data_IF_010837517173
#
_entry.id   IF_010837517173
#
_cell.length_a   1.000
_cell.length_b   1.000
_cell.length_c   1.000
_cell.angle_alpha   90.00
_cell.angle_beta   90.00
_cell.angle_gamma   90.00
#
_symmetry.space_group_name_H-M   'P 1'
#
loop_
_entity.id
_entity.type
_entity.pdbx_description
1 polymer ?
#
# COMPACT_ATOMS: atom_id res chain seq x y z
N UNK A 1 25.75 26.30 -21.98
CA UNK A 1 25.47 24.56 -22.29
C UNK A 1 24.31 24.16 -21.79
N UNK A 2 23.66 23.78 -22.63
CA UNK A 2 22.00 22.25 -22.35
C UNK A 2 22.93 21.32 -21.70
N UNK A 3 22.98 21.20 -20.39
CA UNK A 3 23.49 19.65 -20.11
C UNK A 3 22.21 18.56 -20.48
N UNK A 4 22.39 17.58 -21.59
CA UNK A 4 21.50 16.68 -21.93
C UNK A 4 21.20 16.13 -20.46
N UNK A 5 19.71 16.09 -20.99
CA UNK A 5 18.61 14.79 -19.47
C UNK A 5 18.91 13.84 -19.67
N UNK A 6 19.99 13.05 -18.69
CA UNK A 6 19.82 11.31 -18.87
C UNK A 6 18.33 10.99 -18.87
N UNK A 7 18.17 9.77 -19.59
CA UNK A 7 17.09 8.91 -19.09
C UNK A 7 16.38 8.08 -17.65
N UNK A 8 16.08 8.11 -17.27
CA UNK A 8 15.79 7.37 -16.11
C UNK A 8 16.18 5.51 -16.62
N UNK A 9 16.74 5.02 -15.77
CA UNK A 9 16.73 3.52 -15.75
C UNK A 9 15.89 2.87 -15.91
N UNK A 10 16.19 1.60 -16.57
CA UNK A 10 14.92 0.86 -16.64
C UNK A 10 14.62 -0.37 -15.03
N UNK A 11 13.76 -0.26 -15.49
CA UNK A 11 13.15 -1.51 -14.62
C UNK A 11 13.28 -2.47 -14.45
N UNK A 12 14.54 -3.38 -13.63
CA UNK A 12 14.62 -4.24 -13.85
C UNK A 12 13.71 -5.90 -13.58
N UNK A 13 14.01 -6.98 -13.66
CA UNK A 13 13.18 -8.05 -13.31
C UNK A 13 13.35 -8.30 -11.46
N UNK A 14 14.40 -8.03 -11.00
CA UNK A 14 14.66 -7.84 -9.68
C UNK A 14 13.63 -7.29 -9.26
N UNK A 15 13.46 -5.81 -9.58
CA UNK A 15 12.72 -4.52 -9.02
C UNK A 15 11.63 -4.73 -9.19
N UNK A 16 11.07 -5.71 -10.58
CA UNK A 16 9.88 -5.87 -10.05
C UNK A 16 9.70 -7.14 -9.17
N UNK A 17 9.87 -8.16 -8.99
CA UNK A 17 9.84 -8.95 -8.40
C UNK A 17 9.97 -8.67 -6.70
N UNK A 18 10.82 -7.98 -6.77
CA UNK A 18 10.78 -7.10 -4.72
C UNK A 18 9.60 -6.46 -4.93
N UNK A 19 8.85 -5.54 -5.88
CA UNK A 19 7.83 -4.81 -5.94
C UNK A 19 6.91 -5.56 -5.14
N UNK A 20 6.48 -6.93 -6.58
CA UNK A 20 5.41 -7.26 -6.08
C UNK A 20 5.46 -8.22 -4.93
N UNK A 21 6.06 -8.87 -4.44
CA UNK A 21 6.38 -9.29 -2.87
C UNK A 21 5.72 -8.64 -2.29
N UNK A 22 6.47 -7.39 -1.93
CA UNK A 22 6.05 -6.26 -0.87
C UNK A 22 4.16 -6.23 -0.85
N UNK A 23 4.30 -5.61 -2.27
CA UNK A 23 2.85 -4.87 -2.53
C UNK A 23 2.04 -6.40 -2.11
N UNK A 24 2.24 -7.42 -2.70
CA UNK A 24 1.03 -8.75 -2.83
C UNK A 24 0.97 -8.66 -0.60
N UNK A 25 2.47 -8.55 -0.04
CA UNK A 25 1.95 -9.04 1.27
C UNK A 25 1.50 -7.62 1.93
N UNK A 26 1.19 -6.79 1.54
CA UNK A 26 0.56 -5.73 2.20
C UNK A 26 -0.97 -5.58 1.55
N UNK A 27 -1.05 -5.57 0.76
CA UNK A 27 -2.57 -6.06 -0.60
C UNK A 27 -3.27 -7.41 0.67
N UNK A 28 -2.54 -8.41 0.76
CA UNK A 28 -3.05 -9.26 1.92
C UNK A 28 -3.35 -9.16 3.10
N UNK A 29 -2.62 -8.30 3.59
CA UNK A 29 -3.43 -8.02 5.28
C UNK A 29 -4.48 -6.66 4.74
N UNK A 30 -4.32 -5.90 4.01
CA UNK A 30 -5.34 -5.00 3.24
C UNK A 30 -6.58 -6.05 3.28
N UNK A 31 -6.56 -6.62 2.35
CA UNK A 31 -8.08 -7.82 2.39
C UNK A 31 -8.24 -8.61 3.37
N UNK A 32 -7.25 -9.51 4.18
CA UNK A 32 -7.84 -10.38 5.68
C UNK A 32 -9.03 -9.21 6.56
N UNK A 33 -8.41 -7.76 6.59
CA UNK A 33 -8.32 -6.64 7.47
C UNK A 33 -10.23 -6.18 6.87
N UNK A 34 -10.27 -5.92 6.16
CA UNK A 34 -11.64 -5.81 4.98
C UNK A 34 -12.50 -7.58 4.82
N UNK A 35 -11.69 -8.28 4.95
CA UNK A 35 -12.72 -9.45 4.88
C UNK A 35 -13.39 -9.73 6.19
N UNK A 36 -12.48 -9.50 7.22
CA UNK A 36 -12.83 -9.55 9.21
C UNK A 36 -14.09 -9.06 8.83
N UNK A 37 -14.23 -7.80 8.81
CA UNK A 37 -15.33 -6.50 8.59
C UNK A 37 -16.42 -7.29 7.99
N UNK A 38 -16.28 -7.42 6.67
CA UNK A 38 -17.58 -7.91 5.77
C UNK A 38 -17.93 -9.11 6.53
N UNK A 39 -17.38 -9.76 7.12
CA UNK A 39 -17.96 -11.48 8.17
C UNK A 39 -18.64 -10.99 8.63
N UNK A 40 -18.32 -9.98 9.98
CA UNK A 40 -19.04 -9.43 11.07
C UNK A 40 -20.54 -8.67 11.04
N UNK A 41 -20.10 -7.74 9.78
CA UNK A 41 -21.45 -6.92 9.04
C UNK A 41 -22.48 -8.48 8.66
N UNK A 42 -22.51 -9.52 8.65
CA UNK A 42 -23.31 -10.46 8.57
C UNK A 42 -23.92 -11.00 9.84
N UNK A 43 -23.25 -10.62 10.64
CA UNK A 43 -24.15 -11.35 12.30
C UNK A 43 -23.49 -10.43 13.12
N UNK A 44 -24.52 -9.61 14.59
CA UNK A 44 -23.68 -8.80 15.53
C UNK A 44 -23.09 -10.17 16.18
N UNK A 45 -23.89 -11.25 16.61
CA UNK A 45 -23.02 -12.36 17.22
C UNK A 45 -21.23 -12.47 16.79
N UNK A 46 -21.05 -12.25 15.86
CA UNK A 46 -20.00 -12.44 14.94
C UNK A 46 -18.66 -10.85 15.81
N UNK A 47 -19.24 -10.23 16.52
CA UNK A 47 -18.18 -8.75 16.83
C UNK A 47 -17.27 -9.41 17.72
N UNK A 48 -17.42 -9.73 18.28
CA UNK A 48 -16.28 -10.73 19.71
C UNK A 48 -14.83 -10.87 18.88
N UNK A 49 -15.16 -11.69 17.43
CA UNK A 49 -13.99 -12.53 16.80
C UNK A 49 -12.99 -11.20 16.60
N UNK A 50 -14.15 -10.17 16.03
CA UNK A 50 -13.20 -8.83 14.94
C UNK A 50 -12.40 -8.09 16.60
N UNK A 51 -12.76 -8.57 17.95
CA UNK A 51 -12.43 -7.52 18.68
C UNK A 51 -10.79 -8.07 19.27
N UNK A 52 -11.17 -9.90 19.35
CA UNK A 52 -9.96 -10.48 19.25
C UNK A 52 -9.14 -10.41 18.07
N UNK A 53 -9.20 -10.61 16.68
CA UNK A 53 -8.67 -10.30 15.70
C UNK A 53 -7.16 -8.96 15.66
N UNK A 54 -8.20 -7.90 16.01
CA UNK A 54 -7.42 -6.77 16.45
C UNK A 54 -6.53 -6.67 16.79
N UNK A 55 -7.32 -7.08 18.81
CA UNK A 55 -6.14 -7.56 19.82
C UNK A 55 -5.02 -8.35 19.72
N UNK A 56 -5.25 -9.39 18.86
CA UNK A 56 -4.39 -10.61 18.50
C UNK A 56 -3.33 -10.04 17.01
N UNK A 57 -3.97 -9.19 16.15
CA UNK A 57 -3.05 -8.39 15.45
C UNK A 57 -2.52 -7.07 16.40
N UNK A 58 -2.59 -5.84 17.09
CA UNK A 58 -2.17 -5.20 17.65
C UNK A 58 -0.70 -6.27 18.59
N UNK A 59 -1.16 -7.43 19.37
CA UNK A 59 -0.33 -8.13 20.03
C UNK A 59 0.90 -8.58 19.50
N UNK A 60 0.37 -9.37 18.04
CA UNK A 60 1.81 -10.38 17.27
C UNK A 60 2.63 -9.85 17.12
N UNK A 61 3.36 -10.62 17.98
CA UNK A 61 4.77 -10.79 18.06
C UNK A 61 5.55 -11.25 16.17
N UNK A 62 4.92 -11.80 15.67
CA UNK A 62 5.65 -12.40 14.18
C UNK A 62 4.88 -11.96 13.70
N UNK A 63 3.76 -11.00 13.66
CA UNK A 63 3.66 -9.78 12.50
C UNK A 63 4.70 -8.72 12.90
N UNK A 64 4.64 -8.27 13.79
CA UNK A 64 5.46 -7.01 14.37
C UNK A 64 6.87 -7.33 14.33
N UNK A 65 7.69 -8.59 14.47
CA UNK A 65 8.56 -8.97 14.07
C UNK A 65 8.87 -9.06 12.55
N UNK A 66 8.26 -9.69 11.78
CA UNK A 66 8.50 -9.85 10.55
C UNK A 66 8.13 -8.25 9.82
N UNK A 67 7.54 -7.62 10.12
CA UNK A 67 7.42 -6.20 9.87
C UNK A 67 8.07 -5.45 10.31
N UNK A 68 8.66 -5.44 11.93
CA UNK A 68 10.52 -4.44 11.94
C UNK A 68 11.37 -5.10 10.72
N UNK A 69 11.46 -6.14 10.18
CA UNK A 69 12.74 -6.29 9.58
C UNK A 69 12.43 -6.22 8.15
N UNK A 70 11.12 -5.92 7.68
CA UNK A 70 10.39 -5.38 6.41
C UNK A 70 10.45 -3.95 6.13
N UNK A 71 10.01 -3.31 7.64
CA UNK A 71 10.39 -1.61 7.90
C UNK A 71 11.34 -1.23 7.66
N UNK A 72 12.51 -1.89 8.04
CA UNK A 72 13.79 -1.66 8.24
C UNK A 72 14.67 -1.10 6.72
N UNK A 73 13.65 -1.52 5.43
CA UNK A 73 13.94 -1.26 4.67
C UNK A 73 13.57 0.28 3.95
N UNK A 74 11.92 -0.25 4.31
CA UNK A 74 10.55 1.06 3.98
C UNK A 74 11.11 2.08 3.92
N UNK A 75 12.00 3.15 5.10
CA UNK A 75 12.58 4.49 4.75
C UNK A 75 12.96 4.51 3.47
N UNK A 76 14.17 3.74 3.06
CA UNK A 76 15.13 3.53 1.60
C UNK A 76 14.01 3.37 0.70
N UNK A 77 12.99 2.32 0.61
CA UNK A 77 11.83 2.58 -0.81
C UNK A 77 11.06 3.85 -0.73
N UNK A 78 10.60 4.48 0.42
CA UNK A 78 10.03 5.41 0.37
C UNK A 78 10.99 6.64 0.00
N UNK A 79 12.13 6.95 0.09
CA UNK A 79 13.19 7.49 -0.41
C UNK A 79 12.90 7.72 -1.82
N UNK A 80 13.59 6.69 -2.41
CA UNK A 80 13.05 6.00 -3.55
C UNK A 80 12.57 5.86 -4.27
N UNK A 81 10.94 5.82 -4.11
CA UNK A 81 9.82 6.28 -4.61
C UNK A 81 9.78 7.98 -4.67
N UNK A 82 10.04 8.71 -3.92
CA UNK A 82 9.90 9.86 -3.83
C UNK A 82 11.33 10.41 -4.71
N UNK A 83 12.48 10.30 -4.42
CA UNK A 83 13.27 10.71 -5.30
C UNK A 83 12.60 10.77 -6.63
N UNK A 84 12.40 9.42 -7.09
CA UNK A 84 11.71 8.59 -8.32
C UNK A 84 10.27 10.10 -8.90
N UNK A 85 9.88 9.83 -8.21
CA UNK A 85 8.48 11.20 -8.22
C UNK A 85 9.12 12.41 -8.39
N UNK A 86 10.10 13.10 -7.69
CA UNK A 86 10.70 14.23 -7.78
C UNK A 86 11.43 14.23 -9.14
N UNK A 87 12.23 13.29 -9.49
CA UNK A 87 12.98 13.59 -10.75
C UNK A 87 11.91 13.45 -11.92
N UNK A 88 10.63 12.83 -12.02
CA UNK A 88 9.54 12.84 -12.94
C UNK A 88 9.01 14.05 -12.63
N UNK A 89 8.52 15.13 -11.74
CA UNK A 89 7.78 16.23 -11.82
C UNK A 89 8.72 17.29 -12.22
N UNK A 90 10.04 17.69 -11.70
CA UNK A 90 10.76 18.29 -11.99
C UNK A 90 11.55 18.20 -13.22
N UNK A 91 11.51 16.95 -13.99
CA UNK A 91 11.77 16.78 -14.92
C UNK A 91 13.28 16.38 -14.87
N UNK A 92 14.12 16.35 -13.93
CA UNK A 92 15.47 16.40 -14.05
C UNK A 92 15.99 14.75 -14.76
N UNK A 93 14.93 14.14 -15.24
CA UNK A 93 15.52 12.95 -15.89
C UNK A 93 14.10 12.72 -17.06
N UNK A 94 14.21 12.15 -18.33
CA UNK A 94 13.39 11.76 -19.28
C UNK A 94 12.92 10.35 -18.63
N UNK A 95 11.98 10.26 -18.70
CA UNK A 95 10.88 8.52 -19.12
C UNK A 95 9.83 8.84 -20.10
N UNK A 96 9.42 8.05 -20.17
CA UNK A 96 8.14 7.92 -20.75
C UNK A 96 6.78 8.46 -20.35
N UNK A 97 6.06 8.81 -20.77
CA UNK A 97 4.61 9.02 -20.47
C UNK A 97 3.95 8.27 -19.43
N UNK A 98 3.57 7.22 -19.63
CA UNK A 98 3.52 6.18 -18.77
C UNK A 98 4.09 5.63 -17.33
N UNK A 99 5.86 6.54 -17.68
CA UNK A 99 6.53 6.25 -16.55
C UNK A 99 6.18 6.83 -15.30
N UNK A 100 5.99 8.46 -16.23
CA UNK A 100 5.69 9.55 -15.14
C UNK A 100 4.83 9.61 -14.57
N UNK A 101 3.51 8.98 -15.24
CA UNK A 101 2.01 8.51 -14.15
C UNK A 101 2.40 7.87 -13.63
N UNK A 102 3.11 6.76 -13.83
CA UNK A 102 3.17 5.77 -12.14
C UNK A 102 3.80 6.36 -11.27
N UNK A 103 5.20 6.59 -11.73
CA UNK A 103 5.97 7.18 -11.03
C UNK A 103 4.90 8.30 -9.38
N UNK A 104 4.34 8.77 -10.64
CA UNK A 104 3.38 10.05 -9.61
C UNK A 104 2.34 9.38 -8.37
N UNK A 105 1.69 7.74 -9.64
CA UNK A 105 0.77 7.10 -8.51
C UNK A 105 1.24 6.53 -7.80
N UNK A 106 2.60 5.57 -7.56
CA UNK A 106 3.07 5.53 -6.57
C UNK A 106 3.33 6.29 -5.44
N UNK A 107 3.76 7.61 -5.93
CA UNK A 107 3.99 8.12 -4.85
C UNK A 107 3.04 9.02 -3.67
N UNK A 108 1.76 8.96 -4.17
CA UNK A 108 0.47 9.45 -4.18
C UNK A 108 -0.06 8.49 -3.69
N UNK A 109 0.42 7.05 -4.05
CA UNK A 109 -0.15 5.84 -3.31
C UNK A 109 -0.27 5.61 -1.65
N UNK A 110 1.73 5.96 -1.74
CA UNK A 110 2.22 5.69 -0.72
C UNK A 110 2.32 6.32 0.72
N UNK A 111 1.84 7.68 0.45
CA UNK A 111 1.49 8.87 0.79
C UNK A 111 0.16 8.82 1.59
N UNK A 112 -0.33 9.01 0.85
CA UNK A 112 -2.63 8.01 0.82
C UNK A 112 -2.59 6.65 2.08
N UNK A 113 -1.83 5.91 1.96
CA UNK A 113 -1.97 4.51 2.60
C UNK A 113 -1.36 4.72 3.99
N UNK A 114 -0.06 5.51 3.83
CA UNK A 114 0.45 6.29 5.06
C UNK A 114 -0.19 6.91 6.33
N UNK A 115 -1.03 8.15 5.55
CA UNK A 115 -2.14 8.71 5.81
C UNK A 115 -2.69 8.18 6.61
N UNK A 116 -4.06 7.05 5.66
CA UNK A 116 -5.12 6.14 5.99
C UNK A 116 -4.73 5.23 7.40
N UNK A 117 -3.74 4.48 7.11
CA UNK A 117 -3.30 3.89 8.27
C UNK A 117 -2.85 4.42 9.77
N UNK A 118 -2.32 5.43 9.77
CA UNK A 118 -1.50 6.24 11.04
C UNK A 118 -3.05 7.07 11.55
N UNK A 119 -3.98 7.81 10.63
CA UNK A 119 -4.83 8.66 10.92
C UNK A 119 -6.15 8.08 11.27
N UNK A 120 -6.41 7.14 10.88
CA UNK A 120 -7.70 6.46 10.54
C UNK A 120 -7.87 4.88 10.61
N UNK A 121 -6.97 4.04 10.31
CA UNK A 121 -7.46 2.42 10.56
C UNK A 121 -6.65 2.77 12.07
N UNK A 122 -5.50 2.83 12.35
CA UNK A 122 -5.19 2.47 13.98
C UNK A 122 -5.92 3.10 15.25
N UNK A 123 -6.04 4.51 14.92
CA UNK A 123 -7.63 5.07 15.88
C UNK A 123 -8.72 4.54 16.23
N UNK A 124 -9.09 4.22 14.54
CA UNK A 124 -10.58 3.51 14.43
C UNK A 124 -10.69 2.06 15.37
N UNK A 125 -9.07 1.36 14.99
CA UNK A 125 -9.17 -0.34 15.50
C UNK A 125 -9.10 -0.12 17.09
N UNK A 126 -7.95 1.00 17.40
CA UNK A 126 -8.30 1.15 18.99
C UNK A 126 -9.72 1.44 19.69
N UNK A 127 -10.72 2.34 19.38
CA UNK A 127 -11.77 2.83 19.37
C UNK A 127 -12.39 1.54 19.39
N UNK A 128 -12.70 0.67 18.40
CA UNK A 128 -13.11 -0.18 18.52
C UNK A 128 -13.20 -1.64 19.02
N UNK A 129 -12.13 -1.97 19.58
CA UNK A 129 -11.55 -2.56 20.66
C UNK A 129 -11.68 -2.33 22.11
N UNK A 130 -11.69 -0.89 22.60
CA UNK A 130 -12.32 -0.57 23.24
C UNK A 130 -13.88 -0.32 23.57
N UNK A 131 -14.35 -0.07 22.67
CA UNK A 131 -15.71 -0.14 22.81
C UNK A 131 -17.28 -1.11 22.64
N UNK A 132 -16.51 -2.21 21.92
CA UNK A 132 -17.23 -3.64 21.89
C UNK A 132 -16.31 -4.92 22.44
N UNK A 133 -17.26 -5.65 22.63
CA UNK A 133 -18.78 -5.81 22.22
C UNK A 133 -20.07 -4.51 22.82
N UNK A 134 -20.70 -3.76 22.52
CA UNK A 134 -21.19 -2.99 23.61
C UNK A 134 -22.22 -3.84 24.35
N UNK A 135 -22.12 -3.33 25.59
CA UNK A 135 -23.63 -4.46 27.09
C UNK A 135 -24.77 -3.69 26.55
N UNK A 136 -24.37 -2.04 26.37
CA UNK A 136 -26.02 -1.80 26.81
C UNK A 136 -26.74 -1.29 24.91
N UNK A 137 -27.45 -0.68 24.68
CA UNK A 137 -28.07 -0.43 23.81
C UNK A 137 -27.24 0.80 22.62
N UNK A 138 -27.43 1.76 23.25
CA UNK A 138 -26.11 2.25 23.06
C UNK A 138 -25.19 2.34 22.77
N UNK A 139 -24.23 1.31 23.34
CA UNK A 139 -22.85 0.58 22.74
C UNK A 139 -23.03 0.03 21.83
N UNK A 140 -24.19 -0.81 21.82
CA UNK A 140 -24.12 -1.60 20.59
C UNK A 140 -24.31 -0.86 18.98
N UNK A 141 -25.13 0.43 19.27
CA UNK A 141 -25.18 1.25 17.95
C UNK A 141 -24.04 1.94 17.49
N UNK A 142 -23.10 2.51 18.42
CA UNK A 142 -21.80 2.73 18.49
C UNK A 142 -20.93 1.90 17.63
N UNK A 143 -20.97 0.69 18.26
CA UNK A 143 -20.13 -0.35 18.19
C UNK A 143 -20.15 -0.27 16.10
N UNK A 144 -21.85 -0.70 16.18
CA UNK A 144 -22.11 -0.97 14.53
C UNK A 144 -21.63 0.28 13.52
N UNK A 145 -22.07 1.48 14.04
CA UNK A 145 -21.21 2.42 13.63
C UNK A 145 -20.03 2.92 13.34
N UNK A 146 -18.88 2.10 14.39
CA UNK A 146 -17.44 2.34 13.99
C UNK A 146 -17.39 1.22 13.18
N UNK A 147 -17.73 0.02 13.12
CA UNK A 147 -17.71 -1.05 12.06
C UNK A 147 -17.86 -0.29 10.93
N UNK A 148 -18.83 0.43 10.35
CA UNK A 148 -19.21 0.90 8.97
C UNK A 148 -18.33 1.34 8.78
N UNK A 149 -17.84 2.95 9.79
CA UNK A 149 -16.48 3.46 8.87
C UNK A 149 -15.30 2.67 9.19
N UNK A 150 -14.92 1.77 9.87
CA UNK A 150 -13.74 0.65 9.75
C UNK A 150 -14.00 0.33 8.09
N UNK A 151 -15.15 -0.57 8.37
CA UNK A 151 -15.11 -0.93 6.53
C UNK A 151 -14.63 -0.14 5.58
N UNK A 152 -15.17 0.84 5.65
CA UNK A 152 -14.88 1.97 4.36
C UNK A 152 -13.49 2.39 4.32
N UNK A 153 -12.54 2.55 5.90
CA UNK A 153 -11.74 2.78 5.84
C UNK A 153 -10.43 1.20 5.11
N UNK A 154 -10.84 0.37 5.12
CA UNK A 154 -9.73 -1.01 5.21
C UNK A 154 -10.48 -1.45 3.54
N UNK A 155 -11.68 -0.89 2.83
CA UNK A 155 -12.03 -0.81 1.77
C UNK A 155 -11.07 0.10 0.86
N UNK A 156 -10.63 1.46 1.46
CA UNK A 156 -9.54 2.52 0.79
C UNK A 156 -8.55 1.97 0.90
N UNK A 157 -7.96 0.70 2.05
CA UNK A 157 -6.59 0.43 2.09
C UNK A 157 -6.53 -0.45 0.89
N UNK A 158 -8.04 -1.37 0.69
CA UNK A 158 -7.46 -2.58 -0.49
C UNK A 158 -7.03 -1.85 -1.99
N UNK A 159 -8.25 -1.11 -1.73
CA UNK A 159 -7.98 0.12 -3.23
C UNK A 159 -6.51 0.32 -3.57
N UNK A 160 -6.47 1.20 -2.56
CA UNK A 160 -4.73 1.64 -2.67
C UNK A 160 -3.58 0.82 -3.26
N UNK A 161 -3.56 -0.34 -2.02
CA UNK A 161 -2.95 -1.27 -2.04
C UNK A 161 -3.03 -2.12 -3.79
N UNK A 162 -4.12 -2.61 -4.15
CA UNK A 162 -4.08 -2.53 -5.44
C UNK A 162 -3.62 -1.82 -6.81
N UNK A 163 -3.93 -0.66 -6.54
CA UNK A 163 -3.22 0.79 -7.30
C UNK A 163 -1.39 0.36 -6.91
N UNK A 164 -1.13 -0.03 -6.10
CA UNK A 164 0.28 0.06 -5.47
C UNK A 164 0.86 -1.32 -6.10
N UNK A 165 0.06 -2.28 -5.99
CA UNK A 165 0.33 -3.61 -6.75
C UNK A 165 0.53 -3.98 -8.08
N UNK A 166 -0.13 -3.07 -9.01
CA UNK A 166 -0.30 -2.74 -10.39
C UNK A 166 0.75 -1.79 -11.08
N UNK A 167 0.88 -0.90 -10.12
CA UNK A 167 2.02 0.12 -10.78
C UNK A 167 3.37 -0.48 -11.19
N UNK A 168 4.20 -1.27 -10.10
CA UNK A 168 5.64 -1.81 -10.64
C UNK A 168 5.38 -2.88 -12.04
N UNK A 169 4.15 -2.82 -12.36
CA UNK A 169 4.01 -4.41 -13.27
C UNK A 169 3.49 -3.25 -14.67
N UNK A 170 2.92 -2.33 -14.54
CA UNK A 170 2.83 -1.27 -15.68
C UNK A 170 4.18 -0.47 -15.61
N UNK A 171 5.04 -0.31 -14.64
CA UNK A 171 6.05 0.31 -14.89
C UNK A 171 7.22 -0.44 -15.80
N UNK A 172 7.06 -1.92 -15.15
CA UNK A 172 8.12 -2.39 -16.27
C UNK A 172 7.18 -3.27 -17.32
N UNK A 173 6.42 -3.30 -17.74
CA UNK A 173 5.27 -3.69 -19.15
C UNK A 173 5.65 -2.10 -20.23
N UNK A 174 5.12 -0.92 -19.44
CA UNK A 174 4.98 -0.08 -20.76
C UNK A 174 6.06 1.18 -19.98
N UNK A 175 6.70 1.30 -18.90
CA UNK A 175 7.72 2.71 -18.61
C UNK A 175 9.37 2.20 -19.18
N UNK A 176 9.51 0.92 -19.62
CA UNK A 176 11.16 0.72 -19.60
C UNK A 176 11.43 1.31 -21.36
N UNK A 177 12.08 1.89 -21.41
CA UNK A 177 12.80 2.76 -22.58
C UNK A 177 13.37 1.42 -23.14
N UNK A 178 12.62 1.16 -24.81
CA UNK A 178 13.28 -0.04 -25.33
C UNK A 178 14.29 0.34 -25.52
N UNK A 179 15.59 -0.52 -25.46
CA UNK A 179 16.74 -1.12 -25.94
C UNK A 179 16.90 -0.25 -27.07
N UNK A 180 17.71 0.89 -26.99
CA UNK A 180 18.25 1.04 -28.72
C UNK A 180 18.34 -0.10 -29.41
N UNK A 181 17.83 -0.25 -30.38
CA UNK A 181 18.40 -1.63 -31.08
C UNK A 181 20.27 -1.55 -31.13
N UNK A 182 20.67 -2.22 -30.35
CA UNK A 182 22.36 -2.45 -31.21
C UNK A 182 22.57 -2.84 -32.02
N UNK A 183 23.50 -2.06 -32.87
CA UNK A 183 23.68 -2.36 -34.18
C UNK A 183 24.10 -3.31 -34.05
N UNK A 184 23.71 -4.53 -34.34
CA UNK A 184 24.76 -5.49 -34.76
C UNK A 184 25.47 -5.20 -35.58
N UNK A 185 26.53 -5.54 -35.19
CA UNK A 185 28.09 -4.84 -36.51
C UNK A 185 27.74 -6.04 -37.30
N UNK A 186 27.43 -5.83 -38.40
CA UNK A 186 27.31 -6.70 -39.73
C UNK A 186 28.88 -7.13 -39.98
N UNK A 187 29.49 -8.08 -39.69
CA UNK A 187 31.01 -8.33 -39.81
C UNK A 187 31.17 -8.66 -41.57
#
# INVERSE_FOLDING_TARGET
>A
MVAVKKWKENVTVVDLAGACTFNAMFFTFALMDYSADLWVHGSDARMPFLVEYFTWRGDAPVISKMLMVLLLPLPLIIIGMALAALQSIFCWRHASLTRHAVDCAEAAGICSILYVVIMRAIPLQSTFVESCPGRSKQQKSDCSATLAVMTEVHLILVLLNVLMFVCPIAKYAFGNVASAKTPEKSK
#
